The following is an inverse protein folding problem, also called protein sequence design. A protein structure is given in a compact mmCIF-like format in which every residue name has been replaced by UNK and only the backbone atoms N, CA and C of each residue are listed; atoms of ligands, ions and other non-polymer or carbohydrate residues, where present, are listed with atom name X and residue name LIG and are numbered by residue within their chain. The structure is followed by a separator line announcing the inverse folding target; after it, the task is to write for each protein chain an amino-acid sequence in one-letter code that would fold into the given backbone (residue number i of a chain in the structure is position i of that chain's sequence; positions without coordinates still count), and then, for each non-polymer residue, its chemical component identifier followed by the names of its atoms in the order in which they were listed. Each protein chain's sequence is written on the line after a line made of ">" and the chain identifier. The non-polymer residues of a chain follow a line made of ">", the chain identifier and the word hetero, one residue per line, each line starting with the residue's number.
data_IF_756221224962
#
_entry.id   IF_756221224962
#
_cell.length_a   1.000
_cell.length_b   1.000
_cell.length_c   1.000
_cell.angle_alpha   90.00
_cell.angle_beta   90.00
_cell.angle_gamma   90.00
#
_symmetry.space_group_name_H-M   'P 1'
#
loop_
_entity.id
_entity.type
_entity.pdbx_description
1 polymer ?
#
# COMPACT_ATOMS: atom_id res chain seq x y z
N UNK A 1 -12.27 -2.06 49.65
CA UNK A 1 -13.84 -2.71 49.10
C UNK A 1 -13.92 -3.72 48.08
N UNK A 2 -14.20 -4.52 48.42
CA UNK A 2 -14.36 -6.24 48.66
C UNK A 2 -15.74 -6.16 47.95
N UNK A 3 -15.19 -6.55 46.42
CA UNK A 3 -16.59 -6.97 45.55
C UNK A 3 -16.57 -7.85 45.62
N UNK A 4 -17.78 -8.63 45.96
CA UNK A 4 -17.93 -9.95 45.90
C UNK A 4 -18.87 -10.59 44.97
N UNK A 5 -18.12 -11.30 43.85
CA UNK A 5 -18.42 -11.86 42.61
C UNK A 5 -19.70 -12.49 42.61
N UNK A 6 -21.04 -12.17 42.66
CA UNK A 6 -22.01 -12.78 42.25
C UNK A 6 -21.79 -13.64 41.27
N UNK A 7 -21.56 -15.20 41.45
CA UNK A 7 -21.47 -16.21 40.29
C UNK A 7 -23.39 -16.85 39.86
N UNK A 8 -23.61 -15.89 38.41
CA UNK A 8 -24.94 -16.03 37.58
C UNK A 8 -25.02 -17.48 37.37
N UNK A 9 -25.62 -18.41 38.25
CA UNK A 9 -25.79 -19.43 37.11
C UNK A 9 -26.31 -19.60 36.55
N UNK A 10 -26.04 -19.86 35.36
CA UNK A 10 -26.66 -20.22 33.84
C UNK A 10 -27.51 -21.45 33.69
N UNK A 11 -28.93 -21.53 33.51
CA UNK A 11 -29.52 -22.91 33.52
C UNK A 11 -28.78 -23.64 32.20
N UNK A 12 -28.67 -25.09 32.56
CA UNK A 12 -28.23 -25.88 31.48
C UNK A 12 -29.10 -25.97 30.60
N UNK A 13 -28.56 -25.32 28.82
CA UNK A 13 -29.02 -25.25 27.55
C UNK A 13 -29.70 -26.64 27.67
N UNK A 14 -30.58 -26.69 27.30
CA UNK A 14 -31.02 -27.92 26.60
C UNK A 14 -31.33 -28.57 25.05
N UNK A 15 -30.02 -28.95 24.81
CA UNK A 15 -30.23 -29.47 23.38
C UNK A 15 -31.37 -30.34 23.07
N UNK A 16 -32.06 -29.70 22.01
CA UNK A 16 -33.23 -30.24 21.40
C UNK A 16 -32.56 -31.29 20.47
N UNK A 17 -32.89 -32.62 21.02
CA UNK A 17 -32.50 -33.58 19.96
C UNK A 17 -33.15 -33.62 18.92
N UNK A 18 -32.58 -33.78 17.91
CA UNK A 18 -32.72 -33.61 16.57
C UNK A 18 -33.73 -34.63 16.22
N UNK A 19 -35.36 -34.18 15.69
CA UNK A 19 -36.52 -35.54 15.15
C UNK A 19 -35.97 -36.54 14.49
N UNK A 20 -36.50 -37.60 14.85
CA UNK A 20 -35.76 -38.35 14.72
C UNK A 20 -35.88 -39.68 12.95
N UNK A 21 -36.52 -38.92 12.36
CA UNK A 21 -37.14 -39.07 10.85
C UNK A 21 -36.40 -38.79 9.66
N UNK A 22 -34.61 -38.29 10.26
CA UNK A 22 -33.78 -38.25 8.91
C UNK A 22 -32.98 -39.48 8.55
N UNK A 23 -33.90 -41.12 8.73
CA UNK A 23 -32.92 -41.92 9.33
C UNK A 23 -32.81 -43.12 7.39
N UNK A 24 -33.85 -41.78 6.75
CA UNK A 24 -33.93 -42.56 5.26
C UNK A 24 -33.12 -42.44 4.29
N UNK A 25 -32.13 -41.44 4.24
CA UNK A 25 -31.40 -40.90 3.00
C UNK A 25 -29.68 -40.95 3.11
N UNK A 26 -29.35 -41.95 3.60
CA UNK A 26 -27.68 -42.31 3.00
C UNK A 26 -27.49 -42.24 1.50
N UNK A 27 -27.88 -41.01 1.54
CA UNK A 27 -26.80 -41.26 0.27
C UNK A 27 -25.34 -41.68 0.09
N UNK A 28 -25.06 -42.79 -0.67
CA UNK A 28 -23.56 -43.60 -0.25
C UNK A 28 -22.95 -42.20 -0.60
N UNK A 29 -21.74 -41.66 0.32
CA UNK A 29 -20.94 -40.74 -0.13
C UNK A 29 -20.29 -41.68 -1.40
N UNK A 30 -20.51 -41.34 -2.41
CA UNK A 30 -19.16 -41.53 -3.26
C UNK A 30 -17.63 -40.98 -2.89
N UNK A 31 -16.76 -41.96 -2.21
CA UNK A 31 -15.61 -41.61 -1.47
C UNK A 31 -15.04 -41.51 -2.93
N UNK A 32 -14.43 -40.34 -3.85
CA UNK A 32 -14.11 -39.97 -4.96
C UNK A 32 -12.40 -40.80 -4.80
N UNK A 33 -12.33 -41.55 -5.30
CA UNK A 33 -11.11 -42.13 -4.71
C UNK A 33 -10.17 -41.35 -5.14
N UNK A 34 -8.98 -41.22 -3.69
CA UNK A 34 -8.27 -40.05 -3.61
C UNK A 34 -7.18 -39.89 -4.87
N UNK A 35 -7.49 -38.86 -5.86
CA UNK A 35 -6.96 -38.48 -7.10
C UNK A 35 -6.07 -38.27 -6.58
N UNK A 36 -4.91 -39.68 -7.11
CA UNK A 36 -3.96 -39.37 -7.43
C UNK A 36 -3.07 -38.28 -7.72
N UNK A 37 -2.66 -37.56 -7.47
CA UNK A 37 -1.93 -35.92 -7.70
C UNK A 37 -0.72 -36.70 -8.35
N UNK A 38 -1.10 -36.55 -9.56
CA UNK A 38 0.27 -36.94 -10.38
C UNK A 38 0.96 -35.91 -10.14
N UNK A 39 1.83 -35.81 -9.56
CA UNK A 39 3.06 -34.88 -9.43
C UNK A 39 3.53 -34.63 -11.44
N UNK A 40 2.93 -34.19 -12.21
CA UNK A 40 3.71 -33.65 -13.36
C UNK A 40 4.73 -32.63 -13.29
N UNK A 41 5.90 -32.91 -13.05
CA UNK A 41 6.83 -31.84 -12.78
C UNK A 41 7.53 -31.28 -13.95
N UNK A 42 7.00 -31.27 -15.04
CA UNK A 42 7.98 -30.59 -16.55
C UNK A 42 6.60 -29.76 -16.67
N UNK A 43 4.94 -29.99 -16.42
CA UNK A 43 3.94 -29.47 -17.11
C UNK A 43 3.70 -28.45 -16.23
N UNK A 44 4.54 -27.90 -15.08
CA UNK A 44 4.71 -26.88 -14.40
C UNK A 44 5.46 -25.96 -14.44
N UNK A 45 7.18 -26.21 -14.86
CA UNK A 45 7.98 -25.85 -15.55
C UNK A 45 7.69 -25.45 -17.20
N UNK A 46 7.36 -26.17 -17.75
CA UNK A 46 6.32 -25.69 -19.46
C UNK A 46 5.81 -24.44 -19.29
N UNK A 47 4.83 -24.13 -18.05
CA UNK A 47 3.64 -23.20 -17.94
C UNK A 47 5.07 -22.10 -17.11
N UNK A 48 5.62 -22.05 -16.62
CA UNK A 48 6.30 -21.15 -16.15
C UNK A 48 7.82 -20.65 -16.87
N UNK A 49 8.43 -21.51 -17.92
CA UNK A 49 8.60 -20.68 -19.23
C UNK A 49 8.13 -20.48 -20.12
N UNK A 50 6.83 -20.64 -20.09
CA UNK A 50 5.77 -20.03 -21.24
C UNK A 50 5.47 -18.40 -20.77
N UNK A 51 5.02 -18.47 -19.24
CA UNK A 51 4.65 -17.13 -18.46
C UNK A 51 6.21 -16.22 -18.57
N UNK A 52 7.59 -17.24 -18.80
CA UNK A 52 8.70 -16.49 -18.69
C UNK A 52 8.68 -15.83 -19.75
N UNK A 53 7.92 -16.25 -21.21
CA UNK A 53 7.96 -15.82 -22.62
C UNK A 53 7.34 -15.09 -22.96
N UNK A 54 6.32 -14.82 -21.99
CA UNK A 54 5.11 -13.90 -21.98
C UNK A 54 4.21 -14.65 -23.14
N UNK A 55 3.73 -15.56 -23.35
CA UNK A 55 3.25 -16.44 -24.35
C UNK A 55 1.72 -16.91 -23.81
N UNK A 56 1.95 -16.91 -22.36
CA UNK A 56 0.27 -17.28 -21.14
C UNK A 56 0.67 -15.97 -20.03
N UNK A 57 -0.53 -15.54 -19.80
CA UNK A 57 -0.61 -14.58 -18.37
C UNK A 57 -0.96 -15.39 -17.59
N UNK A 58 -0.34 -15.59 -16.67
CA UNK A 58 0.16 -16.37 -15.65
C UNK A 58 -1.20 -16.49 -14.66
N UNK A 59 -2.53 -18.04 -15.18
CA UNK A 59 -3.68 -17.69 -14.17
C UNK A 59 -3.42 -17.86 -12.92
N UNK A 60 -2.31 -17.45 -12.47
CA UNK A 60 -2.42 -17.33 -10.74
C UNK A 60 -1.36 -16.33 -10.69
N UNK A 61 -1.07 -15.53 -11.03
CA UNK A 61 -0.40 -13.88 -10.79
C UNK A 61 -1.29 -12.78 -10.19
N UNK A 62 -2.74 -13.17 -10.33
CA UNK A 62 -4.29 -12.74 -9.35
C UNK A 62 -4.14 -12.81 -8.55
N UNK A 63 -3.31 -14.06 -7.95
CA UNK A 63 -3.14 -14.71 -6.33
C UNK A 63 -1.96 -13.94 -5.19
N UNK A 64 -1.15 -13.17 -6.18
CA UNK A 64 0.03 -12.78 -5.39
C UNK A 64 -0.25 -11.10 -5.25
N UNK A 65 -1.17 -11.04 -5.76
CA UNK A 65 -1.36 -9.42 -5.16
C UNK A 65 -2.41 -9.27 -3.76
N UNK A 66 -2.16 -9.67 -3.11
CA UNK A 66 -3.03 -10.08 -2.13
C UNK A 66 -3.10 -8.94 -1.03
N UNK A 67 -3.97 -8.53 0.02
CA UNK A 67 -3.71 -7.52 0.92
C UNK A 67 -2.76 -8.34 2.21
N UNK A 68 -2.46 -9.55 2.01
CA UNK A 68 -1.29 -10.19 3.26
C UNK A 68 0.02 -9.40 2.82
N UNK A 69 0.42 -9.86 1.86
CA UNK A 69 2.00 -9.58 1.55
C UNK A 69 2.08 -8.10 1.90
N UNK A 70 1.51 -7.32 1.69
CA UNK A 70 1.38 -5.95 2.32
C UNK A 70 1.33 -5.44 3.62
N UNK A 71 0.11 -6.07 4.02
CA UNK A 71 0.56 -5.88 5.64
C UNK A 71 1.41 -6.79 6.29
N UNK A 72 1.87 -8.04 5.86
CA UNK A 72 3.31 -8.58 6.57
C UNK A 72 4.24 -7.35 6.43
N UNK A 73 4.92 -6.89 4.71
CA UNK A 73 5.55 -6.24 5.05
C UNK A 73 5.63 -4.49 5.80
N UNK A 74 3.81 -4.08 5.89
CA UNK A 74 3.61 -3.29 6.83
C UNK A 74 4.09 -3.68 8.46
N UNK A 75 3.62 -4.61 8.68
CA UNK A 75 4.08 -5.31 10.10
C UNK A 75 6.28 -5.28 10.31
N UNK A 76 6.77 -5.76 8.98
CA UNK A 76 7.95 -5.43 9.46
C UNK A 76 8.41 -3.93 9.54
N UNK A 77 7.96 -3.01 8.75
CA UNK A 77 8.26 -1.82 8.85
C UNK A 77 7.83 -1.14 10.25
N UNK A 78 7.12 -1.56 10.86
CA UNK A 78 6.69 -1.18 11.84
C UNK A 78 7.29 -1.48 13.04
N UNK A 79 7.94 -2.96 12.89
CA UNK A 79 8.36 -3.61 14.21
C UNK A 79 10.09 -2.94 13.62
N UNK A 80 10.39 -3.11 12.97
CA UNK A 80 12.04 -2.05 12.76
C UNK A 80 11.81 -0.93 12.83
N UNK A 81 10.81 0.13 12.98
CA UNK A 81 11.09 0.85 13.14
C UNK A 81 10.91 1.71 14.72
N UNK A 82 10.43 0.37 15.42
CA UNK A 82 10.69 0.26 16.58
C UNK A 82 11.40 0.26 17.41
N UNK A 83 12.08 -0.98 16.66
CA UNK A 83 13.64 -1.72 17.39
C UNK A 83 14.45 -0.63 16.75
N UNK A 84 14.58 0.88 15.67
CA UNK A 84 15.73 1.30 15.16
C UNK A 84 15.31 2.60 16.56
N UNK A 85 14.08 3.08 17.03
CA UNK A 85 13.60 3.77 17.87
C UNK A 85 14.46 3.37 19.20
N UNK A 86 14.10 2.15 19.60
CA UNK A 86 14.26 1.68 20.77
C UNK A 86 16.13 1.51 20.87
N UNK A 87 16.89 1.32 19.81
CA UNK A 87 18.19 0.44 19.52
C UNK A 87 18.85 2.22 19.50
N UNK A 88 18.12 3.40 19.59
CA UNK A 88 19.18 4.53 19.41
C UNK A 88 19.33 4.73 20.90
N UNK A 89 17.96 4.51 21.59
CA UNK A 89 18.08 4.93 23.08
C UNK A 89 18.98 4.18 24.26
N UNK A 90 18.96 2.72 23.53
CA UNK A 90 19.99 1.31 24.46
C UNK A 90 21.04 2.07 24.00
N UNK A 91 21.35 2.20 22.70
CA UNK A 91 23.22 2.62 22.60
C UNK A 91 23.41 3.49 23.21
N UNK A 92 22.85 4.96 23.40
CA UNK A 92 22.59 5.81 24.27
C UNK A 92 23.43 5.80 25.66
N UNK A 93 23.41 4.60 26.56
CA UNK A 93 23.23 4.46 27.76
C UNK A 93 22.20 5.22 29.05
N UNK A 94 21.72 6.14 28.37
CA UNK A 94 20.59 6.65 28.83
C UNK A 94 18.97 6.69 28.94
N UNK A 95 19.07 6.06 30.33
CA UNK A 95 17.51 5.07 30.47
C UNK A 95 17.04 6.24 31.28
N UNK A 96 16.82 7.49 31.02
CA UNK A 96 15.85 8.55 31.34
C UNK A 96 14.80 8.71 31.04
N UNK A 97 13.50 9.48 31.46
CA UNK A 97 12.64 9.43 31.27
C UNK A 97 12.08 10.45 30.13
N UNK A 98 13.45 11.46 29.74
CA UNK A 98 13.59 12.64 29.21
C UNK A 98 14.30 12.24 27.74
N UNK A 99 14.82 11.26 27.92
CA UNK A 99 15.00 10.41 26.67
C UNK A 99 14.20 9.37 25.56
N UNK A 100 12.98 9.37 26.35
CA UNK A 100 11.70 8.78 25.33
C UNK A 100 11.18 9.72 24.30
N UNK A 101 11.31 11.03 25.16
CA UNK A 101 10.37 12.26 23.98
C UNK A 101 11.41 12.18 22.51
N UNK A 102 12.27 12.47 22.35
CA UNK A 102 12.88 12.54 21.42
C UNK A 102 12.56 11.27 20.44
N UNK A 103 12.76 10.17 20.96
CA UNK A 103 12.27 8.69 20.44
C UNK A 103 11.35 8.06 19.69
N UNK A 104 9.69 8.92 20.92
CA UNK A 104 8.65 9.11 20.13
C UNK A 104 8.16 9.74 19.60
N UNK A 105 9.24 10.97 18.69
CA UNK A 105 8.87 12.12 17.73
C UNK A 105 9.76 11.30 16.18
N UNK A 106 10.48 11.40 16.93
CA UNK A 106 11.40 9.85 15.49
C UNK A 106 10.44 8.81 15.07
N UNK A 107 10.11 8.07 15.78
CA UNK A 107 9.01 7.19 15.54
C UNK A 107 7.80 7.23 14.60
N UNK A 108 7.35 8.56 15.47
CA UNK A 108 6.00 8.49 14.50
C UNK A 108 6.37 9.38 13.38
N UNK A 109 7.07 10.24 12.98
CA UNK A 109 7.79 10.73 12.26
C UNK A 109 8.26 9.78 11.21
N UNK A 110 8.74 8.53 11.32
CA UNK A 110 9.12 7.49 10.58
C UNK A 110 7.50 6.92 10.33
N UNK A 111 7.20 6.66 10.79
CA UNK A 111 5.46 6.25 10.44
C UNK A 111 4.82 7.13 9.52
N UNK A 112 5.01 8.28 9.79
CA UNK A 112 4.25 9.38 8.61
C UNK A 112 4.92 9.03 7.25
N UNK A 113 6.66 8.86 7.00
CA UNK A 113 7.00 8.32 5.82
C UNK A 113 6.71 7.25 5.81
N UNK A 114 6.16 6.07 6.22
CA UNK A 114 5.63 4.41 5.64
C UNK A 114 4.52 4.67 5.19
N UNK A 115 3.50 5.95 5.18
CA UNK A 115 2.48 6.26 5.28
C UNK A 115 2.31 6.62 4.03
N UNK A 116 2.97 7.89 3.74
CA UNK A 116 3.32 9.04 3.06
C UNK A 116 3.81 8.36 1.64
N UNK A 117 5.14 8.16 1.90
CA UNK A 117 6.11 7.77 0.69
C UNK A 117 5.81 6.00 1.13
N UNK A 118 5.77 5.05 1.97
CA UNK A 118 6.51 3.73 1.48
C UNK A 118 4.89 2.51 0.88
N UNK A 119 4.22 3.24 1.47
CA UNK A 119 2.92 2.35 1.20
C UNK A 119 2.51 2.87 -0.93
N UNK A 120 2.24 4.47 -0.68
CA UNK A 120 2.22 4.44 -2.53
C UNK A 120 3.06 4.11 -3.18
N UNK A 121 4.11 3.85 -3.20
CA UNK A 121 5.37 3.20 -4.09
C UNK A 121 5.45 1.76 -3.83
N UNK A 122 5.19 1.50 -3.13
CA UNK A 122 4.87 -0.30 -3.08
C UNK A 122 3.36 -0.70 -4.04
N UNK A 123 2.51 0.04 -3.57
CA UNK A 123 1.07 -0.52 -4.60
C UNK A 123 1.16 0.25 -5.68
N UNK A 124 1.78 1.41 -6.03
CA UNK A 124 1.45 1.98 -7.56
C UNK A 124 2.51 0.81 -8.40
N UNK A 125 3.71 -0.09 -7.48
CA UNK A 125 4.44 -0.50 -8.72
C UNK A 125 3.99 -2.41 -8.75
N UNK A 126 2.70 -2.79 -8.36
CA UNK A 126 1.74 -3.80 -7.95
C UNK A 126 0.84 -4.16 -9.41
N UNK A 127 0.91 -4.99 -9.90
CA UNK A 127 -0.09 -5.79 -10.80
C UNK A 127 -1.67 -4.87 -10.18
N UNK A 128 -2.71 -4.22 -11.16
CA UNK A 128 -3.60 -3.72 -11.14
C UNK A 128 -5.02 -4.47 -10.50
N UNK A 129 -5.08 -4.40 -9.00
CA UNK A 129 -5.96 -5.55 -8.60
C UNK A 129 -7.59 -5.78 -9.17
N UNK A 130 -7.89 -7.32 -9.44
CA UNK A 130 -9.00 -7.47 -9.64
C UNK A 130 -10.54 -6.97 -9.09
N UNK A 131 -10.28 -6.74 -7.69
CA UNK A 131 -11.77 -6.29 -7.23
C UNK A 131 -12.02 -4.65 -7.80
N UNK A 132 -10.53 -4.37 -8.59
CA UNK A 132 -11.41 -2.76 -8.82
C UNK A 132 -10.24 -1.66 -7.87
N UNK A 133 -9.58 -0.75 -8.59
CA UNK A 133 -8.51 0.15 -7.62
C UNK A 133 -8.79 0.42 -6.49
N UNK A 134 -10.19 1.14 -6.15
CA UNK A 134 -11.05 1.86 -4.97
C UNK A 134 -11.12 0.86 -4.11
N UNK A 135 -11.65 -0.51 -4.02
CA UNK A 135 -11.32 -1.39 -3.23
C UNK A 135 -10.37 -1.70 -2.86
N UNK A 136 -9.82 -1.79 -3.59
CA UNK A 136 -8.25 -2.64 -2.98
C UNK A 136 -7.20 -1.12 -2.09
N UNK A 137 -7.33 0.20 -2.33
CA UNK A 137 -7.11 1.27 -2.06
C UNK A 137 -7.49 1.17 -0.46
N UNK A 138 -8.54 0.92 -0.16
CA UNK A 138 -9.43 0.93 0.85
C UNK A 138 -9.27 -0.26 1.91
N UNK A 139 -9.00 -1.33 1.39
CA UNK A 139 -8.37 -2.47 2.50
C UNK A 139 -6.85 -2.10 2.59
N UNK A 140 -6.50 -1.18 1.29
CA UNK A 140 -4.81 -0.99 2.37
C UNK A 140 -5.00 0.20 3.20
N UNK A 141 -5.81 1.00 3.17
CA UNK A 141 -5.71 1.97 4.21
C UNK A 141 -6.05 1.48 5.42
N UNK A 142 -7.13 0.66 5.59
CA UNK A 142 -7.36 0.27 6.59
C UNK A 142 -6.07 -0.68 7.34
N UNK A 143 -5.67 -1.50 6.46
CA UNK A 143 -4.16 -2.40 6.53
C UNK A 143 -3.09 -1.37 7.33
N UNK A 144 -2.50 -0.04 6.80
CA UNK A 144 -2.04 0.55 7.40
C UNK A 144 -2.63 1.93 8.82
N UNK A 145 -3.82 2.42 8.87
CA UNK A 145 -4.30 3.02 9.90
C UNK A 145 -4.42 2.20 11.00
N UNK A 146 -5.00 1.06 11.00
CA UNK A 146 -5.08 0.54 12.24
C UNK A 146 -4.06 0.01 12.88
N UNK A 147 -2.80 -0.91 12.94
CA UNK A 147 -1.65 -0.54 13.54
C UNK A 147 -0.81 0.53 13.76
N UNK A 148 -0.96 1.49 13.11
CA UNK A 148 -0.44 2.90 13.10
C UNK A 148 -0.89 3.40 14.55
N UNK A 149 -2.64 3.69 14.34
CA UNK A 149 -3.24 3.82 15.75
C UNK A 149 -2.81 3.50 16.98
N UNK A 150 -2.84 1.95 17.09
CA UNK A 150 -2.21 1.31 18.07
C UNK A 150 -0.64 1.72 18.22
N UNK A 151 0.14 1.99 17.53
CA UNK A 151 1.61 2.64 17.85
C UNK A 151 0.98 3.99 18.59
N UNK A 152 0.29 5.23 18.04
CA UNK A 152 0.49 6.30 18.11
C UNK A 152 -0.23 6.75 19.63
N UNK A 153 -1.25 5.82 20.11
CA UNK A 153 -2.40 6.13 21.48
C UNK A 153 -1.50 5.91 22.50
N UNK A 154 -0.23 4.75 22.60
CA UNK A 154 0.40 4.53 23.88
C UNK A 154 1.52 6.02 24.41
N UNK A 155 1.97 6.61 23.02
CA UNK A 155 2.77 7.90 23.16
C UNK A 155 1.84 8.82 24.06
N UNK A 156 0.93 8.39 24.56
CA UNK A 156 0.47 9.71 25.52
C UNK A 156 0.74 9.40 27.10
N UNK A 157 1.14 8.51 27.23
CA UNK A 157 2.36 7.80 28.56
C UNK A 157 3.67 7.76 27.84
N UNK A 158 4.35 7.45 27.24
CA UNK A 158 5.95 7.09 27.00
C UNK A 158 6.44 8.39 26.68
N UNK A 159 5.55 9.49 25.75
CA UNK A 159 6.36 10.55 25.31
C UNK A 159 5.92 12.00 26.79
N UNK A 160 4.93 11.76 27.48
CA UNK A 160 3.59 12.66 28.25
C UNK A 160 2.79 13.72 27.01
N UNK A 161 2.97 13.23 26.35
CA UNK A 161 2.10 14.14 25.52
C UNK A 161 0.77 14.62 25.58
N UNK A 162 0.34 15.65 25.95
CA UNK A 162 -1.42 16.09 26.08
C UNK A 162 -1.69 15.16 24.75
N UNK A 163 -3.40 14.97 25.19
CA UNK A 163 -3.91 14.23 24.58
C UNK A 163 -4.46 15.09 23.40
N UNK A 164 -4.23 16.20 23.02
CA UNK A 164 -4.36 17.12 22.13
C UNK A 164 -3.30 17.15 20.67
N UNK A 165 -2.31 16.89 21.51
CA UNK A 165 -1.15 16.43 20.17
C UNK A 165 -1.44 14.95 19.83
N UNK A 166 -1.72 13.85 20.43
CA UNK A 166 -2.37 12.30 20.15
C UNK A 166 -2.85 12.41 19.08
N UNK A 167 -4.20 13.00 19.46
CA UNK A 167 -5.50 13.51 18.65
C UNK A 167 -4.99 13.89 17.69
N UNK A 168 -4.01 15.49 17.24
CA UNK A 168 -3.79 16.07 16.02
C UNK A 168 -3.00 15.32 15.27
N UNK A 169 -1.93 14.52 15.99
CA UNK A 169 -0.66 13.83 14.68
C UNK A 169 -1.88 12.36 14.71
N UNK A 170 -2.85 12.30 15.32
CA UNK A 170 -3.32 10.73 14.93
C UNK A 170 -4.27 11.54 13.80
N UNK A 171 -5.09 11.78 13.50
CA UNK A 171 -5.92 13.10 12.41
C UNK A 171 -4.81 13.81 11.41
N UNK A 172 -3.69 13.93 11.60
CA UNK A 172 -2.86 14.51 10.81
C UNK A 172 -2.91 13.34 9.83
N UNK A 173 -2.25 11.80 10.47
CA UNK A 173 -2.26 10.98 9.56
C UNK A 173 -3.15 10.49 9.03
N UNK A 174 -4.77 9.91 9.49
CA UNK A 174 -5.68 9.90 8.89
C UNK A 174 -5.35 10.67 7.67
N UNK A 175 -5.85 12.11 7.87
CA UNK A 175 -6.24 13.35 6.64
C UNK A 175 -5.40 12.65 5.55
N UNK A 176 -3.59 12.22 5.76
CA UNK A 176 -2.87 12.08 4.98
C UNK A 176 -2.94 10.71 4.10
N UNK A 177 -2.98 9.95 4.91
CA UNK A 177 -3.53 8.68 4.50
C UNK A 177 -4.80 8.46 3.88
N UNK A 178 -6.06 9.00 3.68
CA UNK A 178 -7.18 9.42 2.90
C UNK A 178 -6.56 9.89 1.85
N UNK A 179 -5.89 11.02 1.87
CA UNK A 179 -5.33 11.98 0.65
C UNK A 179 -4.38 10.68 -0.59
N UNK A 180 -3.44 10.35 0.57
CA UNK A 180 -2.76 8.76 -0.39
C UNK A 180 -3.38 7.93 -0.93
N UNK A 181 -4.61 7.46 0.03
CA UNK A 181 -5.67 6.64 -0.58
C UNK A 181 -6.31 6.73 -1.57
N UNK A 182 -6.37 8.15 -1.68
CA UNK A 182 -7.32 8.40 -2.89
C UNK A 182 -6.48 8.68 -4.29
N UNK A 183 -5.51 9.27 -4.08
CA UNK A 183 -4.79 9.08 -5.23
C UNK A 183 -4.13 7.75 -5.97
N UNK A 184 -3.52 6.88 -4.86
CA UNK A 184 -3.18 5.45 -4.73
C UNK A 184 -4.48 4.85 -6.08
N UNK A 185 -6.22 5.31 -5.44
CA UNK A 185 -6.88 4.47 -6.11
C UNK A 185 -7.32 5.21 -7.37
N UNK A 186 -7.22 6.75 -7.74
CA UNK A 186 -6.45 7.28 -9.52
C UNK A 186 -5.64 6.69 -9.91
N UNK A 187 -4.41 6.51 -9.46
CA UNK A 187 -2.92 6.34 -10.13
C UNK A 187 -3.05 4.70 -10.20
N UNK A 188 -3.20 4.02 -9.84
CA UNK A 188 -3.45 2.59 -10.06
C UNK A 188 -4.30 2.15 -11.50
N UNK A 189 -5.35 3.13 -11.63
CA UNK A 189 -5.91 2.71 -13.04
C UNK A 189 -5.20 3.67 -14.42
N UNK A 190 -4.02 4.12 -14.10
CA UNK A 190 -3.38 4.74 -15.07
C UNK A 190 -2.63 3.33 -15.82
N UNK A 191 -2.13 3.38 -16.93
CA UNK A 191 -0.77 3.01 -17.99
C UNK A 191 0.25 2.98 -17.03
N UNK A 192 1.16 2.04 -17.53
CA UNK A 192 2.45 1.46 -17.06
C UNK A 192 2.86 2.75 -16.42
N UNK A 193 2.95 3.85 -17.94
CA UNK A 193 4.41 4.81 -17.82
C UNK A 193 3.78 6.07 -16.91
N UNK A 194 2.35 6.44 -16.39
CA UNK A 194 1.37 7.28 -16.17
C UNK A 194 1.58 7.00 -14.46
N UNK A 195 2.08 5.67 -14.38
CA UNK A 195 2.44 5.24 -12.48
C UNK A 195 3.42 5.64 -12.15
N UNK A 196 4.51 5.63 -13.28
CA UNK A 196 5.68 6.27 -12.67
C UNK A 196 5.51 8.36 -12.25
N UNK A 197 4.85 8.84 -13.47
CA UNK A 197 4.77 9.77 -13.23
C UNK A 197 3.85 10.08 -11.68
N UNK A 198 2.67 9.74 -11.27
CA UNK A 198 1.76 9.10 -10.13
C UNK A 198 2.91 8.72 -9.38
N UNK A 199 3.76 8.04 -8.57
CA UNK A 199 4.65 7.86 -7.92
C UNK A 199 5.81 9.21 -8.04
N UNK A 200 6.04 9.70 -8.67
CA UNK A 200 7.15 11.06 -8.41
C UNK A 200 5.99 12.06 -8.30
N UNK A 201 5.22 12.39 -8.82
CA UNK A 201 3.99 13.23 -8.37
C UNK A 201 3.63 13.41 -6.55
N UNK A 202 3.18 12.36 -6.18
CA UNK A 202 3.37 11.79 -4.86
C UNK A 202 4.39 12.03 -3.62
N UNK A 203 5.87 12.00 -4.36
CA UNK A 203 6.78 12.17 -3.67
C UNK A 203 6.98 13.72 -3.49
N UNK A 204 7.06 13.68 -5.15
CA UNK A 204 6.83 15.59 -4.87
C UNK A 204 6.22 16.26 -4.21
N UNK A 205 4.79 16.05 -4.20
CA UNK A 205 3.68 16.11 -3.05
C UNK A 205 4.27 16.44 -1.55
N UNK A 206 4.61 14.91 -0.81
CA UNK A 206 5.00 14.83 0.22
C UNK A 206 6.06 16.04 0.42
N UNK A 207 7.19 15.54 0.14
CA UNK A 207 8.32 15.87 0.44
C UNK A 207 8.42 17.13 0.39
N UNK A 208 8.15 17.97 -1.52
CA UNK A 208 7.92 19.34 -2.01
C UNK A 208 8.30 20.20 -1.11
N UNK A 209 7.20 20.19 0.16
CA UNK A 209 6.63 21.52 0.56
C UNK A 209 8.04 21.64 1.95
N UNK A 210 8.27 20.41 2.24
CA UNK A 210 9.83 20.52 3.34
C UNK A 210 11.04 20.61 2.43
N UNK A 211 11.09 20.17 1.14
CA UNK A 211 12.35 20.85 0.32
C UNK A 211 12.41 22.24 -0.08
N UNK A 212 11.34 22.60 -0.43
CA UNK A 212 10.84 24.21 -0.73
C UNK A 212 11.12 25.07 0.09
N UNK A 213 10.74 24.86 1.34
CA UNK A 213 11.02 25.58 2.65
C UNK A 213 12.80 25.62 3.02
N UNK A 214 12.93 24.22 3.37
CA UNK A 214 14.49 24.09 3.50
C UNK A 214 15.45 25.21 2.48
N UNK A 215 15.01 24.88 1.08
CA UNK A 215 15.81 25.96 -0.08
C UNK A 215 15.50 27.04 -0.14
N UNK A 216 14.27 27.22 0.87
CA UNK A 216 14.45 28.86 0.84
C UNK A 216 14.93 29.38 2.26
N UNK A 217 15.35 28.52 2.67
CA UNK A 217 15.84 29.13 4.32
C UNK A 217 14.76 29.05 5.33
N UNK A 218 14.04 28.71 5.00
CA UNK A 218 12.92 28.96 6.07
C UNK A 218 12.65 27.93 7.31
N UNK A 219 13.64 27.00 6.79
CA UNK A 219 13.96 25.91 8.16
C UNK A 219 15.16 25.92 8.23
N UNK A 220 15.68 25.51 9.26
CA UNK A 220 16.87 24.97 10.29
C UNK A 220 16.91 23.25 9.71
N UNK A 221 18.62 23.12 9.01
CA UNK A 221 18.40 21.69 8.70
C UNK A 221 18.15 21.02 9.75
N UNK A 222 18.04 21.52 11.39
CA UNK A 222 17.74 20.42 12.48
C UNK A 222 16.25 20.31 12.63
N UNK A 223 15.73 19.70 11.67
CA UNK A 223 14.22 19.82 11.43
C UNK A 223 13.24 18.88 12.41
N UNK A 224 14.54 18.55 13.84
CA UNK A 224 14.11 18.31 14.67
C UNK A 224 14.49 19.46 16.22
N UNK A 225 14.39 20.35 15.63
CA UNK A 225 14.36 21.58 16.72
C UNK A 225 13.98 22.73 15.92
N UNK A 226 12.19 22.77 15.78
CA UNK A 226 12.25 24.23 15.33
C UNK A 226 12.71 25.10 16.54
N UNK A 227 13.63 26.24 15.57
CA UNK A 227 14.00 27.38 16.41
C UNK A 227 12.64 28.66 16.46
N UNK A 228 11.96 28.02 15.92
CA UNK A 228 10.92 29.36 16.21
C UNK A 228 9.62 28.84 16.88
N UNK A 229 9.53 29.56 18.03
CA UNK A 229 7.70 29.29 19.12
C UNK A 229 6.90 29.41 18.52
N UNK A 230 6.40 29.90 16.77
CA UNK A 230 5.05 29.58 16.24
C UNK A 230 5.34 28.86 15.11
N UNK A 231 4.06 28.56 14.55
CA UNK A 231 4.12 27.42 14.08
C UNK A 231 5.05 27.05 12.47
N UNK A 232 5.01 26.05 12.08
CA UNK A 232 5.92 26.03 11.03
C UNK A 232 5.48 26.49 9.70
N UNK A 233 5.86 27.14 8.37
CA UNK A 233 5.87 27.95 7.24
C UNK A 233 4.17 27.13 6.64
N UNK A 234 3.74 27.74 6.57
CA UNK A 234 2.35 26.83 5.66
C UNK A 234 2.81 25.90 4.77
N UNK A 235 4.40 25.90 3.86
CA UNK A 235 4.93 25.22 2.76
C UNK A 235 5.05 23.39 3.87
N UNK A 236 5.43 23.85 4.79
CA UNK A 236 5.81 22.46 5.88
C UNK A 236 4.73 21.99 6.00
N UNK A 237 3.90 22.74 6.98
CA UNK A 237 2.18 22.14 7.21
C UNK A 237 1.61 21.08 6.29
N UNK A 238 2.15 21.80 5.06
CA UNK A 238 1.36 21.66 3.43
C UNK A 238 2.11 20.04 3.62
N UNK A 239 3.49 19.79 3.95
CA UNK A 239 3.91 18.20 3.58
C UNK A 239 3.51 17.74 4.94
N UNK A 240 2.89 16.31 4.19
CA UNK A 240 2.34 15.12 5.61
C UNK A 240 3.67 14.92 6.68
N UNK A 241 5.17 15.03 6.37
CA UNK A 241 5.97 14.25 7.63
C UNK A 241 6.55 15.77 8.16
N UNK A 242 6.11 16.56 7.71
CA UNK A 242 6.99 17.92 7.94
C UNK A 242 5.64 18.33 9.15
N UNK A 243 4.41 18.10 8.76
CA UNK A 243 2.85 18.65 9.92
C UNK A 243 3.12 17.77 11.01
N UNK A 244 3.58 16.45 10.78
CA UNK A 244 3.54 15.48 11.50
C UNK A 244 4.96 15.66 13.07
N UNK A 245 5.80 16.16 12.25
CA UNK A 245 6.92 16.85 12.80
C UNK A 245 6.60 18.22 13.23
N UNK A 246 6.02 18.90 12.90
CA UNK A 246 5.57 20.29 13.54
C UNK A 246 5.00 20.04 14.49
N UNK A 247 3.88 19.16 14.70
CA UNK A 247 2.99 19.03 15.89
C UNK A 247 3.62 18.60 16.99
N UNK A 248 4.77 17.31 16.72
CA UNK A 248 5.25 16.22 17.63
C UNK A 248 6.81 17.34 17.93
N UNK A 249 6.65 18.17 17.87
CA UNK A 249 8.31 19.38 17.80
C UNK A 249 8.67 19.45 19.38
N UNK A 250 9.81 19.27 19.64
CA UNK A 250 9.85 20.07 21.20
C UNK A 250 10.21 21.78 21.32
N UNK A 251 9.51 21.82 21.65
CA UNK A 251 9.50 23.38 22.33
C UNK A 251 10.22 24.04 23.36
N UNK A 252 10.69 22.84 24.36
CA UNK A 252 11.52 22.70 25.48
C UNK A 252 12.33 24.15 26.06
N UNK A 253 13.24 24.34 24.49
CA UNK A 253 13.83 25.64 24.70
C UNK A 253 13.81 27.03 24.88
N UNK A 254 12.12 27.24 24.33
CA UNK A 254 11.55 28.22 25.04
C UNK A 254 10.25 27.94 25.99
N UNK A 255 10.69 27.09 27.17
CA UNK A 255 9.37 26.69 28.28
C UNK A 255 8.00 26.31 27.82
N UNK A 256 7.97 25.98 26.74
CA UNK A 256 6.68 25.40 25.87
C UNK A 256 7.29 23.95 25.39
N UNK A 257 6.11 23.02 26.23
CA UNK A 257 6.53 21.36 25.39
C UNK A 257 5.49 21.62 24.11
N UNK A 258 5.74 20.58 23.62
CA UNK A 258 5.07 19.74 22.19
C UNK A 258 3.88 20.61 22.54
N UNK A 259 2.94 21.24 21.38
CA UNK A 259 1.84 22.35 21.38
C UNK A 259 1.16 22.34 20.12
N UNK A 260 0.04 22.14 20.12
CA UNK A 260 -1.09 22.18 18.57
C UNK A 260 -1.51 23.33 18.25
N UNK A 261 -1.48 23.89 17.39
CA UNK A 261 -1.82 25.36 16.98
C UNK A 261 -2.84 25.40 16.27
N UNK A 262 -3.82 26.52 16.26
CA UNK A 262 -4.75 26.73 15.34
C UNK A 262 -4.50 25.99 13.82
N UNK A 263 -3.27 26.72 13.91
CA UNK A 263 -2.56 25.95 12.45
C UNK A 263 -2.70 25.03 11.66
N UNK A 264 -2.41 24.13 12.87
CA UNK A 264 -1.91 22.75 12.51
C UNK A 264 -3.31 22.10 12.42
N UNK A 265 -4.49 22.75 12.94
CA UNK A 265 -5.65 21.94 13.00
C UNK A 265 -6.58 22.43 11.59
N UNK A 266 -6.22 23.92 10.96
CA UNK A 266 -6.42 24.36 9.57
C UNK A 266 -5.57 23.50 8.56
N UNK A 267 -3.98 23.18 8.75
CA UNK A 267 -3.49 21.90 7.81
C UNK A 267 -4.60 20.78 7.64
N UNK A 268 -4.95 19.75 9.01
CA UNK A 268 -5.57 18.84 8.85
C UNK A 268 -6.61 18.69 7.81
N UNK A 269 -7.37 20.28 8.46
CA UNK A 269 -8.64 19.92 8.02
C UNK A 269 -8.73 20.00 6.25
N UNK A 270 -7.94 20.90 6.21
CA UNK A 270 -8.00 21.05 4.25
C UNK A 270 -7.60 20.11 3.85
N UNK A 271 -6.32 19.44 4.14
CA UNK A 271 -5.74 17.96 3.90
C UNK A 271 -6.55 17.07 3.91
N UNK A 272 -7.69 16.55 5.08
CA UNK A 272 -8.78 16.12 5.06
C UNK A 272 -9.76 16.14 3.87
N UNK A 273 -9.92 17.29 3.30
CA UNK A 273 -11.33 17.73 2.59
C UNK A 273 -10.50 17.32 1.44
N UNK A 274 -9.64 17.82 1.03
CA UNK A 274 -9.00 18.04 -0.50
C UNK A 274 -8.65 15.90 -0.70
N UNK A 275 -8.82 15.14 0.88
CA UNK A 275 -8.57 13.60 0.78
C UNK A 275 -9.80 12.89 0.32
N UNK A 276 -10.73 13.66 0.87
CA UNK A 276 -12.49 13.45 0.74
C UNK A 276 -12.41 13.65 -1.02
N UNK A 277 -12.44 15.07 -1.26
CA UNK A 277 -12.53 15.13 -2.80
C UNK A 277 -11.89 13.96 -3.42
N UNK A 278 -10.87 13.67 -3.25
CA UNK A 278 -9.51 13.07 -4.35
C UNK A 278 -10.93 11.50 -4.33
N UNK A 279 -11.06 11.24 -3.19
CA UNK A 279 -11.90 9.51 -2.98
C UNK A 279 -13.06 10.20 -3.74
N UNK A 280 -14.11 11.10 -3.88
CA UNK A 280 -15.48 11.46 -4.67
C UNK A 280 -14.97 11.39 -6.14
N UNK A 281 -13.91 11.96 -6.48
CA UNK A 281 -13.20 12.15 -7.88
C UNK A 281 -12.97 10.59 -8.34
N UNK A 282 -12.26 9.61 -7.34
CA UNK A 282 -11.80 8.59 -8.06
C UNK A 282 -13.39 7.83 -8.26
N UNK A 283 -14.14 7.44 -7.03
CA UNK A 283 -15.59 6.99 -7.76
C UNK A 283 -16.51 7.27 -8.79
N UNK A 284 -16.33 8.52 -8.78
CA UNK A 284 -17.11 9.31 -9.91
C UNK A 284 -16.81 9.01 -11.73
N UNK A 285 -14.75 8.76 -11.45
CA UNK A 285 -14.07 8.20 -12.46
C UNK A 285 -14.59 6.61 -12.63
N UNK A 286 -14.64 5.93 -11.76
CA UNK A 286 -14.86 4.77 -12.20
C UNK A 286 -16.38 3.87 -12.49
N UNK A 287 -17.30 5.55 -11.80
CA UNK A 287 -18.51 5.01 -12.64
C UNK A 287 -18.53 5.07 -13.99
N UNK A 288 -18.27 6.13 -14.01
CA UNK A 288 -18.06 7.02 -16.28
C UNK A 288 -17.63 5.71 -16.77
N UNK A 289 -16.57 5.06 -15.98
CA UNK A 289 -16.11 3.40 -17.25
C UNK A 289 -16.46 2.60 -16.87
N UNK A 290 -17.41 2.15 -15.97
CA UNK A 290 -18.37 1.14 -16.42
C UNK A 290 -19.69 1.54 -17.28
N UNK A 291 -20.36 2.80 -17.23
CA UNK A 291 -21.07 3.24 -18.02
C UNK A 291 -20.96 2.86 -18.87
N UNK A 292 -19.57 3.32 -19.46
CA UNK A 292 -19.29 3.84 -21.28
C UNK A 292 -19.06 2.58 -21.40
N UNK A 293 -18.70 1.45 -20.77
CA UNK A 293 -18.32 0.31 -21.19
C UNK A 293 -19.65 -0.57 -21.40
N UNK A 294 -20.90 -0.14 -20.58
CA UNK A 294 -22.27 -0.75 -20.83
C UNK A 294 -23.04 -0.66 -21.83
N UNK A 295 -22.92 1.16 -21.75
CA UNK A 295 -22.89 1.56 -23.59
C UNK A 295 -22.29 1.22 -24.51
N UNK A 296 -21.26 0.82 -24.26
CA UNK A 296 -20.55 0.18 -25.86
C UNK A 296 -20.98 -1.23 -26.08
N UNK A 297 -21.26 -1.93 -25.21
CA UNK A 297 -21.61 -3.26 -25.17
C UNK A 297 -23.10 -3.27 -25.88
N UNK A 298 -23.88 -2.25 -25.22
CA UNK A 298 -25.10 -2.84 -25.82
C UNK A 298 -25.32 -1.70 -27.32
N UNK A 299 -24.43 -0.73 -27.96
CA UNK A 299 -24.42 -0.36 -28.70
C UNK A 299 -23.44 -1.27 -30.01
N UNK A 300 -23.05 -2.08 -29.64
CA UNK A 300 -22.43 -2.84 -30.30
C UNK A 300 -23.40 -4.23 -31.41
N UNK A 301 -24.36 -4.44 -30.44
CA UNK A 301 -25.59 -4.75 -30.53
C UNK A 301 -25.63 -6.42 -31.07
N UNK A 302 -26.53 -7.66 -30.77
CA UNK A 302 -25.48 -8.56 -30.71
C UNK A 302 -25.11 -9.44 -32.62
N UNK A 303 -25.32 -8.21 -33.14
CA UNK A 303 -25.24 -8.96 -34.97
C UNK A 303 -23.73 -8.81 -35.07
N UNK A 304 -22.81 -7.26 -34.57
CA UNK A 304 -21.72 -7.15 -34.62
C UNK A 304 -20.82 -8.03 -33.61
N UNK A 305 -21.20 -8.57 -32.76
CA UNK A 305 -20.29 -9.69 -32.00
C UNK A 305 -20.17 -11.14 -32.88
N UNK A 306 -21.27 -11.36 -33.45
CA UNK A 306 -21.46 -12.57 -34.15
C UNK A 306 -20.65 -12.41 -35.51
N UNK A 307 -20.70 -11.44 -36.06
CA UNK A 307 -19.41 -10.46 -37.02
C UNK A 307 -18.14 -10.44 -36.51
N UNK A 308 -17.74 -10.01 -35.64
CA UNK A 308 -16.48 -10.52 -35.40
C UNK A 308 -15.81 -12.09 -34.91
N UNK A 309 -16.82 -12.84 -34.55
CA UNK A 309 -16.45 -13.85 -33.82
C UNK A 309 -16.54 -14.58 -35.66
N UNK A 310 -17.56 -14.36 -36.72
CA UNK A 310 -17.15 -15.34 -38.27
C UNK A 310 -16.05 -14.45 -39.13
N UNK A 311 -15.41 -13.63 -38.32
CA UNK A 311 -14.50 -12.93 -38.83
C UNK A 311 -12.85 -14.02 -38.63
N UNK A 312 -12.65 -14.35 -37.26
CA UNK A 312 -11.62 -14.53 -36.48
C UNK A 312 -12.20 -15.93 -36.93
N UNK A 313 -12.99 -16.82 -37.14
CA UNK A 313 -12.96 -17.96 -37.65
C UNK A 313 -12.29 -18.10 -39.19
N UNK A 314 -13.18 -16.95 -39.95
CA UNK A 314 -12.41 -17.24 -41.04
C UNK A 314 -10.68 -16.82 -41.78
N UNK A 315 -10.07 -16.51 -40.09
CA UNK A 315 -8.83 -15.94 -40.22
C UNK A 315 -7.68 -17.15 -39.72
N UNK A 316 -8.51 -17.86 -38.79
CA UNK A 316 -7.84 -19.18 -38.38
C UNK A 316 -7.69 -20.64 -39.34
N UNK A 317 -8.65 -20.25 -40.35
CA UNK A 317 -8.33 -21.95 -41.28
C UNK A 317 -7.43 -21.61 -42.43
N UNK A 318 -6.89 -20.72 -42.60
CA UNK A 318 -6.59 -20.32 -44.08
C UNK A 318 -4.53 -19.79 -43.84
N UNK A 319 -4.41 -20.55 -43.52
CA UNK A 319 -2.68 -21.21 -43.77
C UNK A 319 -1.87 -21.37 -42.42
N UNK A 320 -1.51 -22.49 -41.63
CA UNK A 320 -0.43 -22.65 -41.16
C UNK A 320 0.15 -23.85 -41.87
N UNK A 321 -0.09 -24.40 -42.82
CA UNK A 321 0.71 -25.95 -43.96
C UNK A 321 1.62 -25.28 -44.82
N UNK A 322 1.97 -23.92 -44.84
CA UNK A 322 2.93 -23.32 -45.86
C UNK A 322 4.22 -22.48 -45.71
N UNK A 323 4.83 -22.29 -44.32
CA UNK A 323 5.75 -21.50 -43.94
C UNK A 323 6.45 -22.38 -42.61
N UNK A 324 6.85 -23.31 -42.57
CA UNK A 324 7.50 -24.56 -41.71
C UNK A 324 9.15 -24.95 -42.57
N UNK A 325 9.61 -23.90 -43.88
CA UNK A 325 10.44 -24.49 -44.61
C UNK A 325 11.35 -22.98 -44.73
N UNK A 326 11.28 -22.07 -43.84
CA UNK A 326 12.13 -20.93 -44.78
C UNK A 326 13.16 -20.32 -43.30
N UNK A 327 13.07 -20.92 -42.03
CA UNK A 327 14.08 -20.28 -41.04
C UNK A 327 15.18 -21.03 -40.44
N UNK A 328 16.25 -21.47 -41.63
CA UNK A 328 17.05 -22.35 -41.35
C UNK A 328 18.28 -22.29 -41.69
N UNK A 329 18.62 -21.02 -41.82
CA UNK A 329 19.56 -20.58 -42.58
C UNK A 329 19.88 -18.97 -42.64
N UNK A 330 20.52 -18.77 -41.08
CA UNK A 330 21.21 -18.06 -40.55
C UNK A 330 21.60 -17.70 -39.21
N UNK A 331 22.66 -18.42 -39.12
CA UNK A 331 24.00 -19.13 -38.14
C UNK A 331 25.06 -19.53 -39.05
N UNK A 332 25.75 -18.50 -39.43
CA UNK A 332 27.27 -18.05 -39.71
C UNK A 332 27.86 -16.64 -39.69
N UNK A 333 29.03 -16.51 -39.02
CA UNK A 333 29.70 -15.51 -39.02
C UNK A 333 29.10 -14.42 -37.80
N UNK A 334 30.03 -14.33 -37.19
CA UNK A 334 31.33 -14.23 -36.90
C UNK A 334 31.89 -14.21 -35.19
N UNK A 335 32.58 -15.11 -35.38
CA UNK A 335 33.70 -15.40 -33.79
C UNK A 335 34.59 -13.85 -34.21
N UNK A 336 34.35 -12.77 -33.48
CA UNK A 336 35.03 -12.24 -33.41
C UNK A 336 36.52 -12.14 -32.07
N UNK A 337 37.73 -12.19 -32.58
CA UNK A 337 38.64 -12.60 -31.80
C UNK A 337 38.87 -11.63 -30.21
N UNK A 338 39.58 -11.85 -29.53
CA UNK A 338 40.29 -11.58 -28.43
C UNK A 338 41.51 -10.85 -29.13
N UNK A 339 41.30 -9.29 -28.76
CA UNK A 339 42.03 -8.40 -29.04
C UNK A 339 42.95 -7.61 -27.72
N UNK A 340 44.14 -8.28 -26.73
CA UNK A 340 44.79 -7.87 -26.08
C UNK A 340 45.05 -6.67 -25.61
N UNK A 341 45.06 -5.67 -24.63
CA UNK A 341 45.88 -4.40 -24.19
C UNK A 341 47.03 -4.98 -23.72
N UNK A 342 48.39 -5.01 -24.75
CA UNK A 342 49.61 -4.83 -24.17
C UNK A 342 49.85 -4.13 -23.11
N UNK A 343 50.89 -4.14 -22.77
CA UNK A 343 51.49 -3.29 -21.83
C UNK A 343 51.97 -2.27 -22.60
N UNK A 344 52.27 -0.64 -21.51
CA UNK A 344 53.03 0.44 -21.85
C UNK A 344 52.51 1.08 -20.40
N UNK A 345 54.01 1.59 -19.53
CA UNK A 345 55.12 2.31 -19.56
C UNK A 345 54.83 3.24 -19.74
N UNK A 346 54.91 3.77 -18.22
CA UNK A 346 56.02 5.12 -18.11
C UNK A 346 55.48 5.25 -16.21
#
# INVERSE_FOLDING_TARGET
>A
MSESFEQSEHPPVEIARPPADIAGQIVPEIVDPPRKRHRRPLEWLKSEFAIARGSQADKWSHRRGEPRNFAFLWAIYLMLGSIIALGVVLAGGIVTLDAYQPLSRGLVVTLAVGVMIFWPLIRLSQVVPVEGSRIAALKDLAIVLIPLQAVVWPQMVLARWTPDIVLATSMAMIAWGLLIGGLIALGTRSNHTWRSAWMAGIVCLVVGGATISMLAGQISPDLLRPNHPDAAPALVLASGAGLVADISADRSWSGSWALVMPEHWRAIWCTFGVGVFVWILAAIMIHSEKMAAELRTRLAGPEHISRLDSIAELGTDSGTDSNESRFDLRSNGTVGKASDPASNGN
#
